data_IF_192000849856
#
_entry.id   IF_192000849856
#
_cell.length_a   1.000
_cell.length_b   1.000
_cell.length_c   1.000
_cell.angle_alpha   90.00
_cell.angle_beta   90.00
_cell.angle_gamma   90.00
#
_symmetry.space_group_name_H-M   'P 1'
#
loop_
_entity.id
_entity.type
_entity.pdbx_description
1 polymer ?
#
# COMPACT_ATOMS: atom_id res chain seq x y z
N UNK A 1 -14.20 9.92 6.48
CA UNK A 1 -12.53 9.18 6.80
C UNK A 1 -11.75 10.05 5.12
N UNK A 2 -12.31 11.13 5.21
CA UNK A 2 -12.20 11.47 3.79
C UNK A 2 -11.51 13.24 3.71
N UNK A 3 -11.06 13.64 4.82
CA UNK A 3 -10.41 14.72 5.38
C UNK A 3 -11.17 16.05 5.78
N UNK A 4 -11.21 17.20 5.86
CA UNK A 4 -11.84 18.85 6.24
C UNK A 4 -11.57 19.29 4.91
N UNK A 5 -11.06 19.39 3.98
CA UNK A 5 -11.61 20.31 2.80
C UNK A 5 -11.23 19.52 1.64
N UNK A 6 -11.78 20.35 0.41
CA UNK A 6 -11.58 19.53 -1.05
C UNK A 6 -10.37 19.03 -1.56
N UNK A 7 -9.06 19.94 -1.11
CA UNK A 7 -7.62 19.68 -1.34
C UNK A 7 -7.20 18.75 -0.49
N UNK A 8 -7.89 18.20 1.10
CA UNK A 8 -7.71 16.84 1.43
C UNK A 8 -8.23 15.91 0.40
N UNK A 9 -9.62 16.21 0.62
CA UNK A 9 -9.90 14.89 -0.80
C UNK A 9 -9.23 14.51 -1.99
N UNK A 10 -8.86 15.79 -2.44
CA UNK A 10 -7.68 15.52 -3.67
C UNK A 10 -6.58 14.72 -3.31
N UNK A 11 -5.69 14.85 -2.67
CA UNK A 11 -4.88 14.44 -1.85
C UNK A 11 -4.92 12.92 -1.10
N UNK A 12 -5.68 12.75 -0.88
CA UNK A 12 -6.50 11.38 -0.49
C UNK A 12 -6.57 10.56 -1.74
N UNK A 13 -7.64 11.04 -2.66
CA UNK A 13 -7.34 10.49 -3.92
C UNK A 13 -6.26 10.34 -4.58
N UNK A 14 -5.45 11.33 -4.80
CA UNK A 14 -4.19 11.05 -4.89
C UNK A 14 -3.09 9.53 -4.22
N UNK A 15 -3.44 9.62 -3.60
CA UNK A 15 -2.82 8.33 -2.81
C UNK A 15 -3.61 7.00 -3.30
N UNK A 16 -4.52 7.30 -3.00
CA UNK A 16 -5.73 5.82 -3.42
C UNK A 16 -5.55 5.64 -5.35
N UNK A 17 -5.67 6.72 -5.88
CA UNK A 17 -5.07 6.01 -7.37
C UNK A 17 -3.56 5.45 -7.47
N UNK A 18 -2.49 6.13 -6.75
CA UNK A 18 -1.03 5.66 -6.75
C UNK A 18 -1.59 4.09 -6.10
N UNK A 19 -2.31 3.65 -5.35
CA UNK A 19 -2.37 2.11 -5.04
C UNK A 19 -2.92 1.55 -6.17
N UNK A 20 -4.30 1.90 -6.29
CA UNK A 20 -5.11 1.37 -7.30
C UNK A 20 -3.50 1.43 -8.78
N UNK A 21 -2.98 2.19 -9.56
CA UNK A 21 -1.67 2.04 -10.18
C UNK A 21 -0.42 0.70 -10.13
N UNK A 22 -0.43 0.84 -8.52
CA UNK A 22 0.77 -0.27 -7.88
C UNK A 22 0.00 -1.53 -8.07
N UNK A 23 -1.29 -1.66 -8.27
CA UNK A 23 -2.13 -2.64 -7.72
C UNK A 23 -2.07 -3.70 -9.58
N UNK A 24 -2.44 -2.54 -10.58
CA UNK A 24 -2.72 -2.72 -11.81
C UNK A 24 -1.07 -3.52 -12.14
N UNK A 25 -0.19 -2.86 -11.95
CA UNK A 25 1.38 -3.61 -12.14
C UNK A 25 0.98 -5.25 -12.20
N UNK A 26 0.97 -4.82 -10.53
CA UNK A 26 1.36 -6.62 -10.09
C UNK A 26 0.17 -7.04 -10.69
N UNK A 27 -1.13 -6.96 -10.83
CA UNK A 27 -2.34 -7.83 -11.25
C UNK A 27 -1.57 -8.25 -12.78
N UNK A 28 -1.09 -7.54 -13.74
CA UNK A 28 -0.89 -7.69 -15.02
C UNK A 28 0.28 -9.54 -15.15
N UNK A 29 1.11 -9.09 -13.60
CA UNK A 29 1.76 -10.43 -13.59
C UNK A 29 1.44 -11.31 -13.03
N UNK A 30 0.11 -11.45 -11.88
CA UNK A 30 -0.22 -12.37 -11.27
C UNK A 30 -1.45 -13.17 -11.84
N UNK A 31 -2.04 -12.81 -13.31
CA UNK A 31 -2.65 -13.22 -13.85
C UNK A 31 -2.06 -13.59 -15.07
N UNK A 32 -0.53 -13.77 -15.49
CA UNK A 32 -0.06 -14.45 -16.27
C UNK A 32 -0.18 -15.60 -16.59
N UNK A 33 -0.09 -16.39 -17.54
CA UNK A 33 -0.27 -17.75 -17.65
C UNK A 33 0.93 -18.44 -18.39
N UNK A 34 1.83 -17.39 -19.29
CA UNK A 34 3.22 -18.27 -19.56
C UNK A 34 4.10 -18.16 -18.04
N UNK A 35 4.68 -19.06 -17.64
CA UNK A 35 5.34 -19.46 -16.74
C UNK A 35 6.61 -18.21 -17.07
N UNK A 36 7.45 -18.32 -18.26
CA UNK A 36 8.13 -17.53 -18.47
C UNK A 36 7.70 -15.76 -18.32
N UNK A 37 7.15 -15.50 -18.61
CA UNK A 37 6.72 -14.31 -18.87
C UNK A 37 6.74 -13.62 -17.32
N UNK A 38 5.60 -15.01 -16.51
CA UNK A 38 4.98 -14.53 -14.92
C UNK A 38 6.28 -14.42 -14.16
N UNK A 39 7.46 -15.32 -14.84
CA UNK A 39 8.30 -15.30 -13.69
C UNK A 39 9.43 -13.62 -13.59
N UNK A 40 9.39 -13.51 -15.39
CA UNK A 40 10.56 -12.32 -15.91
C UNK A 40 9.35 -11.03 -14.98
N UNK A 41 8.31 -11.19 -15.74
CA UNK A 41 7.46 -9.58 -14.38
C UNK A 41 6.93 -9.80 -13.26
N UNK A 42 7.43 -11.04 -12.52
CA UNK A 42 7.91 -10.73 -10.67
C UNK A 42 9.35 -10.25 -10.65
N UNK A 43 10.45 -10.97 -11.15
CA UNK A 43 11.54 -9.64 -11.13
C UNK A 43 11.18 -8.67 -11.43
N UNK A 44 10.96 -8.11 -12.43
CA UNK A 44 10.36 -6.86 -12.31
C UNK A 44 9.64 -6.21 -11.52
N UNK A 45 8.85 -6.63 -11.63
CA UNK A 45 7.73 -6.16 -10.44
C UNK A 45 8.17 -6.17 -8.60
N UNK A 46 9.29 -6.77 -8.36
CA UNK A 46 10.33 -6.82 -6.99
C UNK A 46 11.17 -6.18 -7.07
N UNK A 47 11.77 -5.68 -8.73
CA UNK A 47 13.22 -5.27 -8.53
C UNK A 47 13.22 -3.40 -9.09
N UNK A 48 11.95 -3.18 -9.79
CA UNK A 48 11.51 -1.96 -10.03
C UNK A 48 10.78 -1.59 -9.91
N UNK A 49 9.40 -1.80 -10.01
CA UNK A 49 7.75 -1.52 -9.70
C UNK A 49 7.99 -1.14 -8.22
N UNK A 50 7.97 -2.37 -6.95
CA UNK A 50 8.01 -2.22 -5.93
C UNK A 50 8.53 -1.26 -5.10
N UNK A 51 10.01 -0.84 -5.31
CA UNK A 51 11.29 -0.01 -4.62
C UNK A 51 10.44 1.67 -5.21
N UNK A 52 10.00 1.72 -6.77
CA UNK A 52 9.32 3.22 -7.19
C UNK A 52 7.73 3.67 -6.33
N UNK A 53 7.16 2.56 -6.50
CA UNK A 53 5.59 2.78 -5.65
C UNK A 53 6.15 2.90 -4.32
N UNK A 54 7.03 2.09 -3.63
CA UNK A 54 7.22 1.82 -1.86
C UNK A 54 7.61 3.93 -1.49
N UNK A 55 8.95 4.16 -2.58
CA UNK A 55 9.69 5.09 -2.75
C UNK A 55 8.22 6.87 -3.14
N UNK A 56 7.61 6.29 -3.80
CA UNK A 56 6.20 7.05 -3.74
C UNK A 56 5.31 7.60 -2.43
N UNK A 57 5.13 6.33 -1.92
CA UNK A 57 4.54 6.51 -0.62
C UNK A 57 5.51 7.11 0.59
N UNK A 58 6.66 6.96 0.51
CA UNK A 58 7.36 7.51 1.43
C UNK A 58 8.05 8.81 1.45
N UNK A 59 8.07 9.39 0.25
CA UNK A 59 8.01 10.60 -0.53
C UNK A 59 6.51 11.51 0.24
N UNK A 60 6.02 10.42 0.06
CA UNK A 60 4.01 11.70 0.45
C UNK A 60 4.30 11.61 1.49
N UNK A 61 4.71 10.73 2.37
CA UNK A 61 4.73 10.98 4.00
C UNK A 61 5.67 11.45 4.33
N UNK A 62 6.18 11.78 3.93
CA UNK A 62 7.72 13.10 4.22
C UNK A 62 7.35 14.19 4.24
N UNK A 63 6.77 14.64 2.61
CA UNK A 63 5.87 15.63 2.66
C UNK A 63 4.98 16.29 3.64
N UNK A 64 3.75 15.79 3.83
CA UNK A 64 2.82 15.59 4.92
C UNK A 64 3.76 15.90 6.68
N UNK A 65 4.77 15.53 6.89
CA UNK A 65 5.84 15.38 7.66
C UNK A 65 4.76 15.28 9.19
N UNK A 66 3.20 14.75 9.23
CA UNK A 66 2.71 14.47 10.24
C UNK A 66 2.16 12.96 10.73
N UNK A 67 3.39 12.37 9.69
CA UNK A 67 3.50 10.46 9.75
C UNK A 67 1.55 10.04 9.22
N UNK A 68 0.81 10.88 8.67
CA UNK A 68 -0.13 10.51 7.60
C UNK A 68 -0.41 10.50 6.24
N UNK A 69 -0.78 10.15 5.19
CA UNK A 69 -0.51 11.29 4.07
C UNK A 69 -1.48 12.51 4.06
N UNK A 70 -2.36 13.01 5.06
CA UNK A 70 -2.92 14.05 5.19
C UNK A 70 -3.37 14.37 6.36
N UNK A 71 -3.28 15.75 6.59
CA UNK A 71 -3.60 16.10 7.88
C UNK A 71 -2.93 15.76 9.28
N UNK A 72 -3.29 15.57 10.19
CA UNK A 72 -3.00 14.69 11.30
C UNK A 72 -3.88 13.29 12.13
N UNK A 73 -4.60 12.55 11.41
CA UNK A 73 -5.43 11.82 11.76
C UNK A 73 -5.83 10.83 10.17
N UNK A 74 -5.90 9.75 10.84
CA UNK A 74 -6.61 8.40 9.89
C UNK A 74 -7.33 9.21 8.95
N UNK A 75 -7.39 8.69 7.56
CA UNK A 75 -8.38 8.46 6.49
C UNK A 75 -8.09 7.57 5.86
N UNK A 76 -9.16 7.27 4.17
CA UNK A 76 -9.29 6.43 3.58
C UNK A 76 -7.66 6.02 2.66
N UNK A 77 -6.89 7.09 2.71
CA UNK A 77 -5.53 6.86 2.21
C UNK A 77 -4.71 5.76 3.04
N UNK A 78 -4.97 6.19 4.22
CA UNK A 78 -3.73 5.01 4.96
C UNK A 78 -4.16 3.55 5.25
N UNK A 79 -5.97 3.46 5.23
CA UNK A 79 -6.63 2.10 4.77
C UNK A 79 -6.15 1.46 3.95
N UNK A 80 -6.40 2.12 2.65
CA UNK A 80 -5.70 1.58 1.68
C UNK A 80 -4.59 1.18 1.10
N UNK A 81 -3.91 2.07 1.03
CA UNK A 81 -2.09 1.67 1.31
C UNK A 81 -1.93 0.76 2.19
N UNK A 82 -2.97 0.59 3.84
CA UNK A 82 -2.51 -0.69 4.72
C UNK A 82 -3.00 -2.43 3.64
N UNK A 83 -4.30 -2.05 3.19
CA UNK A 83 -4.62 -3.38 2.56
C UNK A 83 -3.92 -3.38 1.77
N UNK A 84 -3.37 -2.81 0.64
CA UNK A 84 -2.47 -2.72 -0.34
C UNK A 84 -0.96 -3.80 0.40
N UNK A 85 -0.35 -3.24 0.61
CA UNK A 85 0.65 -3.44 1.14
C UNK A 85 0.46 -4.91 1.78
N UNK A 86 -0.76 -5.16 3.00
CA UNK A 86 -0.93 -6.38 3.99
C UNK A 86 -0.74 -7.41 2.60
N UNK A 87 -1.82 -7.29 1.59
CA UNK A 87 -1.60 -8.35 0.84
C UNK A 87 -0.38 -8.79 -0.13
N UNK A 88 0.28 -7.77 -0.56
CA UNK A 88 1.76 -8.06 -1.07
C UNK A 88 2.71 -8.49 -0.23
N UNK A 89 2.39 -8.51 0.77
CA UNK A 89 3.61 -8.71 1.96
C UNK A 89 3.32 -10.59 2.32
N UNK A 90 1.79 -10.40 1.89
CA UNK A 90 1.23 -12.49 2.24
C UNK A 90 1.82 -12.92 1.06
N UNK A 91 1.96 -12.19 -0.04
CA UNK A 91 2.05 -13.05 -1.64
C UNK A 91 4.34 -12.77 -0.99
N UNK A 92 4.41 -12.10 -0.51
CA UNK A 92 6.38 -12.20 -0.37
C UNK A 92 6.45 -11.14 -1.91
N UNK A 93 5.85 -10.43 -1.82
CA UNK A 93 6.16 -9.51 -3.09
C UNK A 93 7.07 -8.24 -2.04
N UNK A 94 6.19 -7.91 -1.15
CA UNK A 94 6.95 -6.60 -0.36
C UNK A 94 7.34 -6.86 0.71
N UNK A 95 8.84 -6.26 0.72
CA UNK A 95 9.19 -5.76 2.17
C UNK A 95 9.34 -4.27 2.98
N UNK A 96 8.84 -3.87 3.74
CA UNK A 96 8.95 -2.40 3.96
C UNK A 96 10.48 -2.12 4.78
N UNK A 97 11.36 -2.94 5.10
CA UNK A 97 12.68 -2.83 5.72
C UNK A 97 13.35 -0.99 5.63
N UNK A 98 13.23 -0.69 4.49
CA UNK A 98 14.10 0.17 3.75
C UNK A 98 12.76 1.47 3.96
N UNK A 99 12.11 1.40 4.13
CA UNK A 99 11.08 2.76 3.93
C UNK A 99 10.07 2.81 5.64
N UNK A 100 10.94 3.78 5.99
CA UNK A 100 10.77 3.17 7.67
C UNK A 100 9.27 4.76 7.82
N UNK A 101 8.91 5.07 6.90
CA UNK A 101 8.41 5.98 7.55
C UNK A 101 6.50 5.48 7.04
N UNK A 102 6.65 4.81 5.86
CA UNK A 102 5.50 3.70 5.59
C UNK A 102 5.64 2.46 6.53
N UNK A 103 6.76 1.96 6.88
CA UNK A 103 6.87 0.67 7.99
C UNK A 103 5.94 1.37 9.26
N UNK A 104 6.55 2.35 9.72
CA UNK A 104 5.80 2.64 10.98
C UNK A 104 4.19 3.09 10.23
N UNK A 105 4.03 3.69 9.37
CA UNK A 105 2.49 4.14 9.27
C UNK A 105 1.89 2.47 9.02
N UNK A 106 2.22 1.59 8.46
CA UNK A 106 1.22 0.59 8.21
C UNK A 106 0.89 0.02 9.74
N UNK A 107 2.51 -0.59 10.73
CA UNK A 107 2.17 -0.95 11.70
C UNK A 107 0.60 0.15 12.59
N UNK A 108 1.03 1.87 12.63
CA UNK A 108 0.09 2.36 13.28
C UNK A 108 -1.06 1.92 12.73
N UNK A 109 -1.51 1.33 11.35
CA UNK A 109 -2.76 0.93 11.17
C UNK A 109 -3.09 -0.46 11.46
N UNK A 110 -2.12 -1.01 11.43
CA UNK A 110 -2.08 -2.58 11.44
C UNK A 110 -2.74 -2.48 13.19
N UNK A 111 -2.02 -1.79 14.29
CA UNK A 111 -2.37 -1.64 15.90
C UNK A 111 -3.67 -1.28 15.91
N UNK A 112 -4.79 -0.58 14.86
CA UNK A 112 -5.75 0.07 15.33
C UNK A 112 -7.01 -1.30 15.86
N UNK A 113 -7.43 -0.78 17.01
CA UNK A 113 -8.03 -2.10 17.53
C UNK A 113 -9.02 -2.99 16.68
N UNK A 114 -10.10 -2.25 15.82
CA UNK A 114 -11.16 -2.64 15.11
C UNK A 114 -10.23 -3.46 14.17
N UNK A 115 -9.51 -2.88 13.15
CA UNK A 115 -8.25 -3.55 12.16
C UNK A 115 -8.03 -4.62 12.64
N UNK A 116 -7.59 -4.93 13.93
CA UNK A 116 -6.46 -5.77 14.51
C UNK A 116 -7.89 -7.27 14.69
N UNK A 117 -8.48 -7.11 15.28
CA UNK A 117 -9.87 -7.50 15.35
C UNK A 117 -10.22 -8.41 14.29
N UNK A 118 -10.20 -7.50 13.34
CA UNK A 118 -11.00 -7.90 12.14
C UNK A 118 -9.97 -8.82 11.32
N UNK A 119 -8.22 -8.75 11.03
CA UNK A 119 -7.82 -9.34 10.32
C UNK A 119 -7.04 -10.30 11.12
N UNK A 120 -7.47 -10.75 12.61
CA UNK A 120 -7.16 -11.94 13.17
C UNK A 120 -8.21 -12.97 13.14
N UNK A 121 -9.77 -12.24 12.42
CA UNK A 121 -10.22 -13.40 12.02
C UNK A 121 -11.31 -13.27 10.79
N UNK A 122 -10.19 -12.65 9.68
CA UNK A 122 -10.88 -13.11 8.81
C UNK A 122 -10.02 -14.06 8.34
N UNK A 123 -10.80 -15.11 6.93
CA UNK A 123 -10.54 -15.98 6.68
C UNK A 123 -9.50 -16.03 5.46
N UNK A 124 -8.46 -16.32 5.68
CA UNK A 124 -7.32 -16.31 4.53
C UNK A 124 -8.30 -16.31 3.17
N UNK A 125 -7.40 -15.71 2.04
CA UNK A 125 -8.02 -16.16 0.53
C UNK A 125 -7.07 -15.69 -0.05
N UNK A 126 -7.09 -16.91 -1.00
CA UNK A 126 -5.54 -16.37 -2.15
C UNK A 126 -6.19 -15.13 -3.36
N UNK A 127 -7.11 -14.15 -3.09
CA UNK A 127 -7.76 -13.47 -4.05
C UNK A 127 -8.30 -12.21 -3.05
#
# INVERSE_FOLDING_TARGET
LYGKTNLDGLKIDQVVQLCVDFQNSASKVFFEKDENKKAEGLKNLREVEVPKYLGFFEKLLKESGSGYFVGSSLTLAELYVYDLLFNFQQRSIVKLDDFHLLNTLYKKVDNQDKIKAYVSKRPFTEF
#
